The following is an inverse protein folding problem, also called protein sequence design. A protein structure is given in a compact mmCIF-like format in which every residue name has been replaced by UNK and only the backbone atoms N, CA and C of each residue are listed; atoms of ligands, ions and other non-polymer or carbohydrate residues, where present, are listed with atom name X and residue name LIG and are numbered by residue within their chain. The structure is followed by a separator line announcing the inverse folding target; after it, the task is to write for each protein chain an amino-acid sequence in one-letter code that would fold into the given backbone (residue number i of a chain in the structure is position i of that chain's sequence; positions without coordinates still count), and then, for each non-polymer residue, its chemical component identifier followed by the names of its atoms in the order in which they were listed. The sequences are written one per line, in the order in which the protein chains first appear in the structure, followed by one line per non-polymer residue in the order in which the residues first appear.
data_IF_559187764717
#
_entry.id   IF_559187764717
#
_cell.length_a   1.000
_cell.length_b   1.000
_cell.length_c   1.000
_cell.angle_alpha   90.00
_cell.angle_beta   90.00
_cell.angle_gamma   90.00
#
_symmetry.space_group_name_H-M   'P 1'
#
loop_
_entity.id
_entity.type
_entity.pdbx_description
1 polymer ?
#
# COMPACT_ATOMS: atom_id res chain seq x y z
N UNK A 1 -7.87 -11.06 -14.98
CA UNK A 1 -7.28 -9.64 -13.52
C UNK A 1 -7.28 -8.61 -14.24
N UNK A 2 -8.17 -7.46 -13.97
CA UNK A 2 -8.64 -6.08 -14.27
C UNK A 2 -6.94 -4.89 -13.84
N UNK A 3 -6.10 -5.38 -13.78
CA UNK A 3 -4.45 -4.56 -13.27
C UNK A 3 -3.88 -4.75 -14.19
N UNK A 4 -3.48 -3.99 -14.81
CA UNK A 4 -2.30 -3.16 -16.11
C UNK A 4 -0.99 -4.22 -15.52
N UNK A 5 -0.07 -4.67 -16.50
CA UNK A 5 0.99 -5.50 -15.76
C UNK A 5 1.80 -4.25 -15.34
N UNK A 6 2.34 -4.18 -14.42
CA UNK A 6 3.02 -3.68 -13.22
C UNK A 6 2.88 -2.39 -12.94
N UNK A 7 3.93 -1.38 -13.12
CA UNK A 7 4.28 -0.11 -12.71
C UNK A 7 5.79 0.37 -11.97
N UNK A 8 6.22 1.33 -11.87
CA UNK A 8 7.23 2.01 -11.53
C UNK A 8 6.48 2.90 -10.78
N UNK A 9 7.02 3.20 -9.50
CA UNK A 9 6.71 4.15 -8.75
C UNK A 9 8.04 3.91 -7.41
N UNK A 10 7.90 5.05 -6.46
CA UNK A 10 8.44 4.76 -5.31
C UNK A 10 8.83 6.49 -4.60
N UNK A 11 9.92 6.36 -3.62
CA UNK A 11 9.80 7.75 -2.56
C UNK A 11 11.40 7.69 -3.33
N UNK A 12 11.72 9.32 -3.13
CA UNK A 12 13.18 9.73 -4.00
C UNK A 12 14.07 9.50 -2.96
N UNK A 13 15.27 8.61 -3.53
CA UNK A 13 16.65 7.74 -2.35
C UNK A 13 15.95 6.48 -2.08
N UNK A 14 15.03 5.86 -2.63
CA UNK A 14 14.76 4.38 -1.92
C UNK A 14 14.04 3.96 -3.93
N UNK A 15 15.19 3.10 -3.85
CA UNK A 15 14.90 1.72 -4.89
C UNK A 15 14.04 0.79 -5.05
N UNK A 16 13.00 0.66 -4.14
CA UNK A 16 11.92 -0.28 -3.78
C UNK A 16 11.32 0.23 -2.63
N UNK A 17 10.21 -1.00 -1.92
CA UNK A 17 9.25 -0.69 -1.19
C UNK A 17 7.80 0.16 -1.55
N UNK A 18 7.33 0.72 -2.67
CA UNK A 18 6.28 0.83 -3.23
C UNK A 18 5.88 -0.12 -4.77
N UNK A 19 4.86 -0.92 -4.63
CA UNK A 19 4.73 -1.95 -6.14
C UNK A 19 3.23 -0.67 -6.97
N UNK A 20 3.98 -0.09 -7.72
CA UNK A 20 2.95 0.28 -8.31
C UNK A 20 2.18 -0.38 -9.20
N UNK A 21 1.00 -0.32 -9.06
CA UNK A 21 -0.62 -0.87 -10.01
C UNK A 21 -1.39 0.33 -10.52
N UNK A 22 -2.25 -0.08 -11.82
CA UNK A 22 -3.46 0.50 -12.10
C UNK A 22 -3.99 0.04 -12.95
N UNK A 23 -5.55 0.40 -12.80
CA UNK A 23 -6.66 -0.77 -13.39
C UNK A 23 -6.65 -0.21 -14.71
N UNK A 24 -7.03 -1.14 -15.74
CA UNK A 24 -8.15 -1.16 -17.24
C UNK A 24 -9.21 -0.60 -16.91
N UNK A 25 -9.60 -0.48 -15.87
CA UNK A 25 -11.35 0.15 -15.99
C UNK A 25 -11.38 1.59 -15.49
N UNK A 26 -10.23 2.50 -15.44
CA UNK A 26 -9.94 3.15 -15.00
C UNK A 26 -10.98 4.76 -14.92
N UNK A 27 -11.74 4.24 -16.26
CA UNK A 27 -12.75 5.10 -16.83
C UNK A 27 -13.94 4.93 -16.11
N UNK A 28 -14.33 3.66 -15.80
CA UNK A 28 -15.61 3.00 -15.15
C UNK A 28 -15.31 3.17 -13.42
N UNK A 29 -13.86 3.16 -12.87
CA UNK A 29 -13.60 3.57 -11.35
C UNK A 29 -12.61 3.78 -11.38
N UNK A 30 -13.05 5.35 -11.26
CA UNK A 30 -11.42 6.04 -11.16
C UNK A 30 -10.64 6.22 -9.58
N UNK A 31 -11.52 5.78 -8.73
CA UNK A 31 -10.96 5.88 -7.65
C UNK A 31 -9.69 5.20 -7.22
N UNK A 32 -9.45 4.02 -8.01
CA UNK A 32 -8.81 2.37 -8.03
C UNK A 32 -8.12 2.55 -9.40
N UNK A 33 -7.81 4.04 -10.15
CA UNK A 33 -7.60 4.30 -11.42
C UNK A 33 -5.87 3.98 -11.08
N UNK A 34 -5.60 4.03 -9.83
CA UNK A 34 -4.06 4.27 -9.04
C UNK A 34 -4.32 2.93 -7.59
N UNK A 35 -3.85 2.49 -7.63
CA UNK A 35 -3.82 1.44 -6.38
C UNK A 35 -2.50 0.65 -5.79
N UNK A 36 -1.90 1.85 -5.59
CA UNK A 36 -0.32 1.14 -5.57
C UNK A 36 -0.11 0.47 -3.85
N UNK A 37 0.68 -0.60 -3.53
CA UNK A 37 0.98 -0.97 -2.24
C UNK A 37 2.03 -0.45 -1.39
N UNK A 38 1.98 0.58 -0.33
CA UNK A 38 3.54 0.25 0.03
C UNK A 38 3.88 -0.61 1.28
N UNK A 39 4.87 -1.27 1.28
CA UNK A 39 5.75 -2.06 2.21
C UNK A 39 6.29 -1.75 3.27
N UNK A 40 5.48 -1.61 4.47
CA UNK A 40 5.82 -1.24 5.83
C UNK A 40 6.90 -2.23 6.51
N UNK A 41 7.82 -1.65 7.42
CA UNK A 41 8.88 -2.70 7.82
C UNK A 41 7.91 -2.96 9.27
N UNK A 42 7.60 -4.23 9.69
CA UNK A 42 7.25 -4.55 10.75
C UNK A 42 8.50 -4.79 11.49
N UNK A 43 7.73 -4.82 13.52
CA UNK A 43 8.62 -5.07 14.33
C UNK A 43 9.26 -6.79 14.17
N UNK A 44 10.23 -7.52 14.36
CA UNK A 44 10.54 -8.94 14.77
C UNK A 44 9.22 -9.50 15.50
N UNK A 45 8.96 -10.57 15.25
CA UNK A 45 7.90 -11.31 15.42
C UNK A 45 6.23 -10.99 16.27
N UNK A 46 6.22 -9.78 15.12
CA UNK A 46 4.89 -8.69 14.63
C UNK A 46 4.22 -8.85 16.40
N UNK A 47 4.87 -8.37 16.91
CA UNK A 47 4.26 -7.60 18.43
C UNK A 47 4.17 -6.05 18.09
N UNK A 48 2.94 -5.74 18.53
CA UNK A 48 2.86 -4.18 18.23
C UNK A 48 2.37 -4.13 19.86
N UNK A 49 2.19 -2.57 20.24
CA UNK A 49 1.37 -1.80 20.93
C UNK A 49 0.58 -1.23 20.11
N UNK A 50 -0.31 -1.10 21.00
CA UNK A 50 -2.03 -0.29 20.54
C UNK A 50 -1.89 0.92 19.69
N UNK A 51 -0.98 1.72 20.31
CA UNK A 51 -0.55 2.77 20.20
C UNK A 51 0.05 3.21 18.61
N UNK A 52 1.10 2.09 18.07
CA UNK A 52 2.06 2.11 17.29
C UNK A 52 0.57 1.60 15.89
N UNK A 53 0.11 0.66 16.25
CA UNK A 53 -1.30 0.11 15.24
C UNK A 53 -2.54 1.39 15.05
N UNK A 54 -2.59 2.08 15.87
CA UNK A 54 -4.03 3.74 15.79
C UNK A 54 -2.55 4.30 14.76
N UNK A 55 -1.48 4.68 15.35
CA UNK A 55 -0.89 5.32 14.41
C UNK A 55 -0.59 5.51 13.12
N UNK A 56 -0.43 3.90 12.36
CA UNK A 56 -0.36 3.33 11.34
C UNK A 56 -2.22 3.79 10.35
N UNK A 57 -2.77 3.34 11.34
CA UNK A 57 -4.47 3.19 10.95
C UNK A 57 -4.57 4.60 10.35
N UNK A 58 -4.52 5.42 11.52
CA UNK A 58 -4.49 7.40 11.17
C UNK A 58 -3.69 7.85 9.72
N UNK A 59 -2.55 6.74 9.71
CA UNK A 59 -1.76 7.77 8.68
C UNK A 59 -2.57 7.11 7.47
N UNK A 60 -2.81 6.02 7.59
CA UNK A 60 -3.28 5.05 6.10
C UNK A 60 -4.64 5.35 5.83
N UNK A 61 -5.33 5.64 6.53
CA UNK A 61 -6.72 6.68 6.42
C UNK A 61 -6.75 7.85 5.60
N UNK A 62 -5.79 8.81 6.37
CA UNK A 62 -5.48 9.54 5.32
C UNK A 62 -5.18 9.78 4.13
N UNK A 63 -4.26 8.90 3.94
CA UNK A 63 -3.68 8.79 2.42
C UNK A 63 -4.09 7.88 1.42
N UNK A 64 -4.32 6.44 2.19
CA UNK A 64 -4.48 5.17 1.75
C UNK A 64 -5.81 4.96 1.50
N UNK A 65 -6.31 3.64 1.33
CA UNK A 65 -7.72 3.36 0.77
C UNK A 65 -8.25 2.58 2.13
N UNK A 66 -7.29 2.81 3.09
CA UNK A 66 -8.27 2.07 4.08
C UNK A 66 -7.83 0.11 4.62
N UNK A 67 -7.11 -0.20 3.06
CA UNK A 67 -7.28 -1.72 3.27
C UNK A 67 -5.61 -2.20 3.70
N UNK A 68 -5.80 -3.05 4.11
CA UNK A 68 -4.10 -3.50 4.70
C UNK A 68 -4.24 -4.95 4.36
N UNK A 69 -2.81 -5.46 4.42
CA UNK A 69 -2.72 -7.14 4.47
C UNK A 69 -1.72 -6.67 5.59
N UNK A 70 -2.42 -7.70 7.03
CA UNK A 70 -1.59 -8.07 7.90
C UNK A 70 -1.12 -9.46 7.96
N UNK A 71 -0.12 -10.31 7.93
CA UNK A 71 0.90 -9.60 6.86
C UNK A 71 1.41 -9.80 5.81
N UNK A 72 2.13 -9.36 5.04
CA UNK A 72 2.75 -9.91 3.38
C UNK A 72 3.54 -11.02 3.72
N UNK A 73 3.47 -11.99 2.44
CA UNK A 73 4.21 -13.29 2.90
C UNK A 73 5.61 -13.08 2.50
N UNK A 74 6.50 -11.74 1.83
CA UNK A 74 7.67 -11.66 1.59
C UNK A 74 8.21 -10.67 1.52
#
# INVERSE_FOLDING_TARGET
THWKHGGIVGVMGYGGGVIGRYSFLAKEYPDVAHFHTVRVNQPSGWFYTSDAMRTLCDIWEKHGSGLTNMHGST
#
